data_IF_704352252075
#
_entry.id   IF_704352252075
#
_cell.length_a   1.000
_cell.length_b   1.000
_cell.length_c   1.000
_cell.angle_alpha   90.00
_cell.angle_beta   90.00
_cell.angle_gamma   90.00
#
_symmetry.space_group_name_H-M   'P 1'
#
loop_
_entity.id
_entity.type
_entity.pdbx_description
1 polymer ?
#
# COMPACT_ATOMS: atom_id res chain seq x y z
N UNK A 1 35.78 32.28 -53.80
CA UNK A 1 34.83 32.32 -53.31
C UNK A 1 34.85 30.94 -52.41
N UNK A 2 34.68 31.22 -50.79
CA UNK A 2 33.44 30.98 -50.03
C UNK A 2 34.31 31.08 -48.74
N UNK A 3 34.02 32.34 -47.85
CA UNK A 3 34.11 32.13 -46.62
C UNK A 3 33.58 33.62 -45.90
N UNK A 4 33.06 34.20 -46.93
CA UNK A 4 32.61 35.26 -46.70
C UNK A 4 30.60 34.75 -46.46
N UNK A 5 30.26 33.90 -47.52
CA UNK A 5 28.77 33.79 -47.13
C UNK A 5 28.57 32.64 -45.84
N UNK A 6 29.45 32.52 -45.13
CA UNK A 6 28.85 31.50 -44.18
C UNK A 6 28.95 32.40 -42.73
N UNK A 7 29.67 33.47 -42.46
CA UNK A 7 29.47 35.01 -41.41
C UNK A 7 27.74 35.43 -41.59
N UNK A 8 27.53 35.32 -42.66
CA UNK A 8 26.45 36.13 -43.10
C UNK A 8 24.89 35.79 -42.63
N UNK A 9 25.24 33.97 -42.83
CA UNK A 9 24.30 33.16 -42.84
C UNK A 9 23.78 33.12 -40.96
N UNK A 10 25.25 32.89 -40.54
CA UNK A 10 25.04 32.68 -39.17
C UNK A 10 24.21 34.21 -38.35
N UNK A 11 24.97 35.07 -38.65
CA UNK A 11 24.29 36.61 -38.55
C UNK A 11 22.63 36.52 -38.44
N UNK A 12 22.09 36.51 -39.27
CA UNK A 12 20.63 36.27 -39.78
C UNK A 12 20.06 35.42 -38.61
N UNK A 13 20.70 34.17 -38.65
CA UNK A 13 20.34 33.19 -37.87
C UNK A 13 19.99 33.48 -36.26
N UNK A 14 21.13 34.61 -35.78
CA UNK A 14 21.33 34.73 -34.53
C UNK A 14 20.19 35.91 -34.78
N UNK A 15 20.11 36.75 -35.26
CA UNK A 15 19.13 38.16 -35.26
C UNK A 15 17.35 37.46 -35.04
N UNK A 16 17.58 36.21 -36.09
CA UNK A 16 16.00 35.69 -36.10
C UNK A 16 15.47 35.46 -34.94
N UNK A 17 16.77 34.25 -33.87
CA UNK A 17 16.76 33.84 -32.83
C UNK A 17 16.29 34.42 -31.99
N UNK A 18 17.32 35.90 -31.79
CA UNK A 18 16.83 36.69 -30.69
C UNK A 18 15.79 37.40 -30.92
N UNK A 19 15.25 38.17 -32.08
CA UNK A 19 13.65 38.54 -32.62
C UNK A 19 12.71 37.55 -31.40
N UNK A 20 12.74 36.03 -31.65
CA UNK A 20 11.80 35.21 -31.71
C UNK A 20 11.88 35.06 -29.81
N UNK A 21 13.06 34.88 -29.53
CA UNK A 21 12.90 35.00 -27.74
C UNK A 21 12.58 36.35 -27.35
N UNK A 22 12.80 37.61 -28.13
CA UNK A 22 11.90 39.26 -27.39
C UNK A 22 10.65 38.66 -27.77
N UNK A 23 9.89 38.04 -28.81
CA UNK A 23 8.90 37.63 -29.05
C UNK A 23 7.74 37.15 -28.08
N UNK A 24 8.74 35.82 -27.79
CA UNK A 24 7.86 35.05 -26.75
C UNK A 24 8.03 35.50 -25.71
N UNK A 25 8.95 36.66 -25.12
CA UNK A 25 9.38 36.82 -23.73
C UNK A 25 8.22 37.96 -23.34
N UNK A 26 7.90 38.95 -25.02
CA UNK A 26 6.80 40.09 -25.00
C UNK A 26 5.36 39.71 -24.86
N UNK A 27 5.54 38.21 -25.45
CA UNK A 27 3.62 37.36 -25.10
C UNK A 27 3.70 36.88 -23.95
N UNK A 28 4.32 36.97 -22.70
CA UNK A 28 4.88 36.26 -21.36
C UNK A 28 3.28 36.78 -20.86
N UNK A 29 1.89 35.86 -21.54
CA UNK A 29 0.82 35.58 -20.98
C UNK A 29 1.37 35.54 -19.75
N UNK A 30 1.67 36.62 -18.69
CA UNK A 30 1.35 36.12 -17.60
C UNK A 30 -0.45 35.81 -17.06
N UNK A 31 -0.52 34.65 -17.21
CA UNK A 31 -1.98 34.20 -16.89
C UNK A 31 -2.09 34.57 -15.12
N UNK A 32 -2.72 35.67 -14.92
CA UNK A 32 -2.83 36.05 -13.56
C UNK A 32 -3.43 34.85 -13.13
N UNK A 33 -2.76 33.63 -11.96
CA UNK A 33 -3.93 32.93 -11.40
C UNK A 33 -4.61 33.18 -10.45
N UNK A 34 -6.18 33.41 -10.68
CA UNK A 34 -6.95 33.82 -10.11
C UNK A 34 -7.43 33.34 -9.10
N UNK A 35 -6.86 34.20 -8.27
CA UNK A 35 -7.50 33.62 -6.64
C UNK A 35 -9.39 33.53 -6.56
N UNK A 36 -9.28 32.36 -6.09
CA UNK A 36 -11.15 32.54 -5.65
C UNK A 36 -11.28 32.27 -4.03
N UNK A 37 -12.14 33.21 -3.58
CA UNK A 37 -12.60 33.15 -2.68
C UNK A 37 -13.59 31.90 -2.30
N UNK A 38 -14.15 31.04 -1.17
CA UNK A 38 -15.21 30.42 -1.11
C UNK A 38 -16.62 30.84 -1.30
N UNK A 39 -16.62 32.52 -0.66
CA UNK A 39 -17.32 32.84 -1.22
C UNK A 39 -17.98 33.16 -2.57
N UNK A 40 -16.90 33.50 -3.41
CA UNK A 40 -17.20 33.34 -5.04
C UNK A 40 -17.72 31.76 -5.82
N UNK A 41 -17.20 30.56 -4.92
CA UNK A 41 -17.59 29.78 -5.47
C UNK A 41 -18.87 29.13 -4.83
N UNK A 42 -19.14 29.05 -3.28
CA UNK A 42 -20.32 28.15 -3.17
C UNK A 42 -21.74 29.52 -3.16
N UNK A 43 -21.72 29.93 -4.31
CA UNK A 43 -22.71 30.74 -4.13
C UNK A 43 -24.39 29.79 -5.08
N UNK A 44 -25.47 30.59 -5.09
CA UNK A 44 -26.24 30.15 -5.03
C UNK A 44 -26.62 29.58 -6.97
N UNK A 45 -26.16 30.67 -7.94
CA UNK A 45 -25.76 30.99 -9.06
C UNK A 45 -24.97 29.75 -9.39
N UNK A 46 -24.15 29.52 -9.05
CA UNK A 46 -23.17 28.34 -9.48
C UNK A 46 -23.46 26.65 -9.10
N UNK A 47 -23.73 26.76 -8.02
CA UNK A 47 -24.18 25.03 -7.32
C UNK A 47 -25.87 24.86 -7.26
N UNK A 48 -26.79 25.68 -7.49
CA UNK A 48 -27.79 25.79 -7.56
C UNK A 48 -28.78 26.39 -6.29
N UNK A 49 -29.62 26.73 -6.46
CA UNK A 49 -30.73 27.56 -5.16
C UNK A 49 -30.99 26.35 -4.20
N UNK A 50 -31.72 25.76 -5.00
CA UNK A 50 -31.69 24.55 -4.05
C UNK A 50 -30.96 24.09 -2.85
N UNK A 51 -29.99 23.58 -3.73
CA UNK A 51 -28.91 22.51 -3.00
C UNK A 51 -28.21 23.50 -1.84
N UNK A 52 -27.98 25.23 -2.08
CA UNK A 52 -27.88 26.01 -1.56
C UNK A 52 -28.73 26.50 0.18
N UNK A 53 -29.75 26.39 -0.42
CA UNK A 53 -31.27 26.04 0.87
C UNK A 53 -30.80 24.73 1.81
N UNK A 54 -30.99 24.11 1.01
CA UNK A 54 -31.55 22.67 1.63
C UNK A 54 -30.15 22.05 2.48
N UNK A 55 -29.10 22.90 2.52
CA UNK A 55 -27.99 21.94 2.64
C UNK A 55 -27.41 23.00 3.51
N UNK A 56 -28.00 24.47 3.92
CA UNK A 56 -28.13 25.30 4.37
C UNK A 56 -26.29 25.83 4.22
N UNK A 57 -26.11 25.89 3.39
CA UNK A 57 -24.73 26.36 2.38
C UNK A 57 -23.84 27.72 3.16
N UNK A 58 -25.04 28.52 2.96
CA UNK A 58 -24.60 30.24 3.23
C UNK A 58 -23.70 29.60 4.58
N UNK A 59 -24.85 29.43 5.75
CA UNK A 59 -23.90 29.11 7.15
C UNK A 59 -22.65 28.03 7.54
N UNK A 60 -22.55 27.29 6.79
CA UNK A 60 -21.79 26.56 6.69
C UNK A 60 -20.32 27.46 6.24
N UNK A 61 -20.75 28.12 4.67
CA UNK A 61 -19.29 29.32 4.67
C UNK A 61 -19.08 30.38 5.61
N UNK A 62 -20.22 30.74 6.06
CA UNK A 62 -19.95 32.04 7.01
C UNK A 62 -19.30 31.25 8.03
N UNK A 63 -19.36 30.28 8.90
CA UNK A 63 -18.69 29.23 9.92
C UNK A 63 -17.04 28.95 9.51
N UNK A 64 -17.02 29.06 8.57
CA UNK A 64 -15.74 28.32 7.69
C UNK A 64 -15.66 26.55 7.98
N UNK A 65 -16.58 26.10 7.37
CA UNK A 65 -16.32 24.52 7.94
C UNK A 65 -16.51 24.01 6.69
N UNK A 66 -16.41 24.67 5.47
CA UNK A 66 -15.77 24.08 4.70
C UNK A 66 -14.05 24.12 4.13
N UNK A 67 -13.87 22.92 3.82
CA UNK A 67 -12.58 22.90 3.45
C UNK A 67 -12.05 22.65 2.42
N UNK A 68 -10.55 22.99 1.57
CA UNK A 68 -10.76 23.51 0.23
C UNK A 68 -9.40 23.09 -0.01
N UNK A 69 -9.80 22.52 -0.91
CA UNK A 69 -7.83 21.69 -1.59
C UNK A 69 -8.03 22.45 -3.16
N UNK A 70 -6.84 22.42 -2.88
CA UNK A 70 -6.05 22.72 -4.78
C UNK A 70 -6.18 21.72 -5.32
N UNK A 71 -6.49 20.58 -6.63
CA UNK A 71 -5.66 19.03 -7.00
C UNK A 71 -5.46 19.89 -8.40
N UNK A 72 -4.36 20.37 -9.30
CA UNK A 72 -4.08 20.37 -10.43
C UNK A 72 -5.08 21.68 -10.72
N UNK A 73 -5.78 21.70 -11.76
CA UNK A 73 -6.68 22.86 -12.33
C UNK A 73 -8.08 22.87 -11.41
N UNK A 74 -8.46 21.52 -10.55
CA UNK A 74 -9.63 21.83 -9.79
C UNK A 74 -9.11 22.58 -8.81
N UNK A 75 -10.50 22.72 -7.82
CA UNK A 75 -10.43 23.30 -6.70
C UNK A 75 -11.60 22.86 -6.15
N UNK A 76 -11.45 22.03 -4.92
CA UNK A 76 -12.63 21.08 -4.19
C UNK A 76 -12.49 21.84 -3.15
N UNK A 77 -14.14 22.35 -3.10
CA UNK A 77 -14.81 22.66 -1.72
C UNK A 77 -15.28 21.51 -1.00
N UNK A 78 -14.63 20.73 0.38
CA UNK A 78 -15.21 19.49 0.74
C UNK A 78 -15.94 19.81 2.14
N UNK A 79 -17.01 19.57 2.33
CA UNK A 79 -17.61 19.55 3.60
C UNK A 79 -18.10 18.60 4.36
N UNK A 80 -17.49 18.06 5.49
CA UNK A 80 -17.71 16.82 6.39
C UNK A 80 -19.15 16.97 7.14
N UNK A 81 -20.13 16.41 7.07
CA UNK A 81 -21.58 16.73 8.11
C UNK A 81 -20.65 16.09 9.43
N UNK A 82 -21.30 16.96 10.11
CA UNK A 82 -21.18 16.66 11.50
C UNK A 82 -22.87 16.92 12.32
N UNK A 83 -23.01 16.16 13.17
CA UNK A 83 -24.16 16.49 14.75
C UNK A 83 -23.47 16.24 15.97
N UNK A 84 -23.54 17.49 16.74
CA UNK A 84 -23.52 17.73 18.50
C UNK A 84 -21.95 17.29 18.00
N UNK A 85 -20.68 17.33 17.12
CA UNK A 85 -19.25 17.19 16.77
C UNK A 85 -19.30 16.09 16.56
N UNK A 86 -20.20 14.57 16.22
CA UNK A 86 -20.12 13.78 15.95
C UNK A 86 -19.89 13.74 14.23
N UNK A 87 -19.07 12.58 13.68
CA UNK A 87 -18.59 12.55 12.84
C UNK A 87 -19.77 11.87 11.82
N UNK A 88 -20.60 12.42 10.84
CA UNK A 88 -21.56 11.14 10.23
C UNK A 88 -20.82 10.32 8.71
N UNK A 89 -20.51 9.54 8.58
CA UNK A 89 -19.35 8.76 8.07
C UNK A 89 -20.55 8.73 7.04
N UNK A 90 -19.62 9.02 5.58
CA UNK A 90 -20.24 8.89 3.87
C UNK A 90 -21.06 10.48 3.94
N UNK A 91 -21.73 11.14 4.94
CA UNK A 91 -22.28 12.20 4.44
C UNK A 91 -21.41 13.87 4.73
N UNK A 92 -21.52 13.75 2.76
CA UNK A 92 -20.82 15.28 2.98
C UNK A 92 -21.57 15.35 2.07
N UNK A 93 -20.70 17.54 1.46
CA UNK A 93 -20.83 17.81 0.58
C UNK A 93 -19.62 17.73 -0.08
N UNK A 94 -19.16 17.53 -1.22
CA UNK A 94 -18.19 18.00 -2.74
C UNK A 94 -18.21 18.47 -3.71
N UNK A 95 -18.39 20.02 -3.88
CA UNK A 95 -18.08 20.53 -5.07
C UNK A 95 -16.57 20.77 -5.45
N UNK A 96 -16.46 20.27 -6.79
CA UNK A 96 -15.56 20.61 -7.45
C UNK A 96 -15.54 21.47 -8.60
N UNK A 97 -14.44 22.73 -8.68
CA UNK A 97 -14.45 24.37 -9.64
C UNK A 97 -13.01 23.92 -10.68
N UNK A 98 -13.60 24.43 -11.46
CA UNK A 98 -12.69 24.77 -12.88
C UNK A 98 -11.66 25.76 -12.19
N UNK A 99 -10.32 25.77 -11.93
CA UNK A 99 -9.57 27.02 -11.30
C UNK A 99 -8.82 27.84 -12.07
N UNK A 100 -9.74 27.84 -13.41
CA UNK A 100 -9.08 29.04 -13.95
C UNK A 100 -10.68 29.84 -14.38
N UNK A 101 -11.65 29.50 -14.51
CA UNK A 101 -12.85 30.14 -14.67
C UNK A 101 -14.01 29.85 -13.80
N UNK A 102 -13.48 29.16 -12.18
CA UNK A 102 -14.67 29.05 -11.37
C UNK A 102 -15.98 28.36 -11.64
N UNK A 103 -15.81 28.06 -12.60
CA UNK A 103 -17.06 27.53 -13.46
C UNK A 103 -17.50 25.49 -12.43
N UNK A 104 -18.55 25.22 -11.51
CA UNK A 104 -18.56 24.17 -11.85
C UNK A 104 -18.72 23.23 -12.41
N UNK A 105 -17.47 22.08 -12.23
CA UNK A 105 -17.37 21.21 -12.59
C UNK A 105 -18.12 19.73 -12.59
N UNK A 106 -18.05 19.53 -11.37
CA UNK A 106 -18.95 18.62 -10.43
C UNK A 106 -19.10 18.67 -8.98
N UNK A 107 -20.04 18.01 -8.92
CA UNK A 107 -20.82 17.90 -7.71
C UNK A 107 -21.31 16.45 -7.40
N UNK A 108 -20.84 15.79 -6.08
CA UNK A 108 -20.96 14.88 -5.13
C UNK A 108 -21.69 15.07 -3.86
N UNK A 109 -22.88 14.37 -3.46
CA UNK A 109 -23.55 15.02 -2.60
C UNK A 109 -24.43 13.72 -1.97
N UNK A 110 -23.49 13.16 -0.91
CA UNK A 110 -24.32 12.39 0.37
C UNK A 110 -24.89 12.74 1.37
N UNK A 111 -26.09 12.88 1.90
CA UNK A 111 -26.70 13.66 3.22
C UNK A 111 -28.00 12.75 3.76
N UNK A 112 -28.07 12.43 4.79
CA UNK A 112 -28.99 11.43 5.38
C UNK A 112 -29.41 12.33 5.75
N UNK A 113 -30.94 12.34 5.39
CA UNK A 113 -32.29 12.64 6.02
C UNK A 113 -32.58 12.07 7.12
N UNK A 114 -32.33 11.18 7.70
CA UNK A 114 -32.83 10.51 8.82
C UNK A 114 -32.27 11.19 9.63
N UNK A 115 -31.16 11.62 10.26
CA UNK A 115 -30.45 11.94 11.39
C UNK A 115 -30.33 13.31 11.24
N UNK A 116 -31.84 13.90 12.50
CA UNK A 116 -31.51 14.78 12.94
C UNK A 116 -31.17 15.58 14.39
N UNK A 117 -31.28 14.31 15.22
CA UNK A 117 -30.59 14.77 16.66
C UNK A 117 -30.28 13.33 17.03
N UNK A 118 -29.18 13.34 17.70
CA UNK A 118 -27.99 12.44 18.54
C UNK A 118 -28.94 11.52 19.95
N UNK A 119 -28.66 10.47 19.99
CA UNK A 119 -29.11 9.77 21.55
C UNK A 119 -27.98 10.44 22.29
N UNK A 120 -28.14 10.90 23.59
CA UNK A 120 -27.22 11.51 24.50
C UNK A 120 -26.07 9.70 24.44
N UNK A 121 -24.52 10.40 24.14
CA UNK A 121 -23.72 9.83 24.24
C UNK A 121 -23.66 9.33 26.00
N UNK A 122 -23.38 8.18 26.21
CA UNK A 122 -23.06 7.90 27.63
C UNK A 122 -21.93 7.19 28.04
N UNK A 123 -21.25 6.56 27.06
CA UNK A 123 -20.15 6.60 26.80
C UNK A 123 -18.80 7.70 26.49
N UNK A 124 -17.73 7.89 27.76
CA UNK A 124 -16.57 8.70 27.28
C UNK A 124 -15.95 7.85 26.61
N UNK A 125 -15.24 8.93 25.59
CA UNK A 125 -13.67 8.56 25.31
C UNK A 125 -12.99 7.66 25.55
N UNK A 126 -13.08 8.00 27.24
CA UNK A 126 -11.81 7.77 28.02
C UNK A 126 -12.26 6.12 28.20
N UNK A 127 -13.57 6.27 28.68
CA UNK A 127 -14.01 4.73 28.94
C UNK A 127 -13.88 3.31 27.84
N UNK A 128 -14.49 3.98 26.61
CA UNK A 128 -14.30 3.38 25.39
C UNK A 128 -13.09 2.73 25.30
N UNK A 129 -11.59 3.88 25.32
CA UNK A 129 -10.72 3.52 25.27
C UNK A 129 -9.89 2.47 26.39
N UNK A 130 -10.61 2.94 27.79
CA UNK A 130 -10.23 1.03 28.57
C UNK A 130 -11.41 0.16 28.25
N UNK A 131 -11.76 0.36 27.74
CA UNK A 131 -13.09 -1.04 26.95
C UNK A 131 -12.07 -2.08 26.36
N UNK A 132 -11.51 -1.17 24.83
CA UNK A 132 -10.71 -1.59 24.28
C UNK A 132 -9.57 -2.14 24.65
N UNK A 133 -8.98 -1.61 25.06
CA UNK A 133 -7.86 -2.09 25.62
C UNK A 133 -7.77 -3.59 27.05
N UNK A 134 -9.30 -3.35 27.50
CA UNK A 134 -9.56 -4.83 28.61
C UNK A 134 -9.71 -5.39 27.76
N UNK A 135 -10.51 -5.58 26.66
CA UNK A 135 -10.81 -7.01 25.29
C UNK A 135 -9.32 -7.63 25.45
N UNK A 136 -8.35 -6.76 24.94
CA UNK A 136 -6.66 -7.68 24.76
C UNK A 136 -6.46 -8.23 25.52
N UNK A 137 -7.01 -9.84 26.06
CA UNK A 137 -6.46 -10.86 26.83
C UNK A 137 -4.84 -10.52 26.75
N UNK A 138 -3.63 -10.92 27.31
CA UNK A 138 -2.37 -11.68 27.47
C UNK A 138 -1.65 -10.23 25.96
N UNK A 139 -1.84 -9.09 26.04
CA UNK A 139 -1.31 -7.83 24.77
C UNK A 139 -0.40 -7.29 26.58
N UNK A 140 0.90 -7.84 26.23
CA UNK A 140 1.48 -6.83 27.71
C UNK A 140 1.95 -5.24 26.88
N UNK A 141 1.49 -5.10 25.38
CA UNK A 141 1.49 -3.88 24.38
C UNK A 141 0.51 -4.24 24.10
N UNK A 142 -0.38 -3.39 24.23
CA UNK A 142 -1.96 -2.72 23.84
C UNK A 142 -1.71 -1.14 23.97
N UNK A 143 -2.02 0.26 22.37
CA UNK A 143 -1.81 1.09 23.09
C UNK A 143 -2.87 1.50 22.04
N UNK A 144 -3.88 2.74 22.66
CA UNK A 144 -4.92 3.03 21.56
C UNK A 144 -3.99 4.24 20.51
N UNK A 145 -3.94 3.96 19.82
CA UNK A 145 -3.46 4.79 18.64
C UNK A 145 -4.18 6.32 18.19
N UNK A 146 -5.35 6.06 18.25
CA UNK A 146 -6.67 6.92 18.76
C UNK A 146 -7.89 6.33 18.49
N UNK A 147 -8.84 7.29 19.04
CA UNK A 147 -10.39 6.95 19.10
C UNK A 147 -11.01 8.64 18.53
N UNK A 148 -12.16 8.02 17.74
CA UNK A 148 -13.21 8.84 16.98
C UNK A 148 -14.40 8.93 17.11
N UNK A 149 -15.38 9.29 17.88
CA UNK A 149 -17.03 9.23 17.31
C UNK A 149 -17.58 9.15 16.33
N UNK A 150 -18.57 8.71 15.25
CA UNK A 150 -18.81 8.48 14.36
C UNK A 150 -20.21 7.95 14.59
N UNK A 151 -20.51 8.25 13.34
CA UNK A 151 -22.07 7.36 13.16
C UNK A 151 -22.40 7.06 11.86
N UNK A 152 -21.60 5.54 12.21
CA UNK A 152 -21.01 4.66 10.91
C UNK A 152 -22.32 4.68 9.96
N UNK A 153 -22.19 4.41 8.50
CA UNK A 153 -23.00 4.59 7.35
C UNK A 153 -23.71 3.21 7.65
N UNK A 154 -25.11 2.77 7.15
CA UNK A 154 -24.96 1.12 6.45
C UNK A 154 -24.69 1.03 5.30
N UNK A 155 -23.78 2.11 4.40
CA UNK A 155 -22.67 1.81 3.64
C UNK A 155 -21.41 1.78 3.69
N UNK A 156 -20.78 1.67 4.65
CA UNK A 156 -19.57 1.93 5.22
C UNK A 156 -18.59 0.54 4.92
N UNK A 157 -17.75 0.60 4.30
CA UNK A 157 -17.04 -0.33 4.12
C UNK A 157 -16.06 -0.69 4.81
N UNK A 158 -15.29 -0.03 5.42
CA UNK A 158 -14.70 0.24 6.74
C UNK A 158 -14.70 0.01 8.00
N UNK A 159 -15.86 0.00 8.40
CA UNK A 159 -16.64 0.05 9.64
C UNK A 159 -18.00 -1.02 9.28
N UNK A 160 -18.07 -2.16 8.46
CA UNK A 160 -18.96 -3.26 7.81
C UNK A 160 -19.98 -3.75 9.71
N UNK A 161 -20.94 -3.14 9.60
CA UNK A 161 -21.70 -3.72 10.83
C UNK A 161 -22.36 -4.86 10.83
N UNK A 162 -22.55 -6.19 11.41
CA UNK A 162 -23.58 -6.92 11.20
C UNK A 162 -25.34 -6.25 10.96
N UNK A 163 -26.05 -5.80 11.96
CA UNK A 163 -26.74 -4.66 11.72
C UNK A 163 -26.35 -3.16 12.08
N UNK A 164 -26.90 -2.16 11.14
CA UNK A 164 -26.60 -0.84 11.15
C UNK A 164 -27.44 -0.25 12.06
N UNK A 165 -26.58 1.06 12.40
CA UNK A 165 -27.16 1.38 14.11
C UNK A 165 -26.95 2.73 13.76
N UNK A 166 -28.17 3.63 14.42
CA UNK A 166 -28.41 4.82 14.34
C UNK A 166 -27.78 5.80 15.23
N UNK A 167 -27.20 4.97 16.16
CA UNK A 167 -26.24 5.21 17.33
C UNK A 167 -24.65 5.79 16.76
N UNK A 168 -24.25 7.27 17.84
CA UNK A 168 -23.07 7.19 17.76
C UNK A 168 -22.04 6.21 18.20
N UNK A 169 -20.94 6.08 17.37
CA UNK A 169 -20.00 4.56 18.18
C UNK A 169 -18.77 5.49 18.20
N UNK A 170 -17.87 4.62 19.39
CA UNK A 170 -16.07 5.29 19.51
C UNK A 170 -15.56 3.84 18.21
N UNK A 171 -14.93 4.52 17.11
CA UNK A 171 -13.96 3.51 16.44
C UNK A 171 -12.75 3.62 16.76
N UNK A 172 -11.70 2.92 17.59
CA UNK A 172 -10.78 2.97 18.13
C UNK A 172 -10.09 2.20 18.31
N UNK A 173 -8.71 2.79 17.16
CA UNK A 173 -7.55 2.44 16.23
C UNK A 173 -6.67 1.55 17.81
N UNK A 174 -6.63 0.75 17.61
CA UNK A 174 -5.49 -0.44 19.03
C UNK A 174 -4.05 -0.43 18.10
N UNK A 175 -2.75 -0.30 18.52
CA UNK A 175 -2.03 -1.20 18.40
C UNK A 175 -1.79 -2.36 19.42
N UNK A 176 -2.29 -3.44 18.94
CA UNK A 176 -1.87 -4.84 19.49
C UNK A 176 -0.74 -5.41 19.56
N UNK A 177 0.35 -5.49 20.41
CA UNK A 177 1.23 -6.62 19.73
C UNK A 177 2.07 -6.46 18.71
N UNK A 178 2.29 -5.20 17.96
CA UNK A 178 2.63 -5.12 16.60
C UNK A 178 1.65 -4.79 16.06
N UNK A 179 0.68 -5.63 15.48
CA UNK A 179 -0.44 -5.46 14.62
C UNK A 179 -1.32 -4.62 14.95
N UNK A 180 -2.07 -3.82 13.59
CA UNK A 180 -3.52 -2.90 14.62
C UNK A 180 -4.90 -4.13 14.74
N UNK A 181 -5.52 -3.00 14.90
CA UNK A 181 -6.88 -3.64 15.22
C UNK A 181 -7.82 -2.29 15.40
N UNK A 182 -8.88 -2.59 14.82
CA UNK A 182 -10.12 -1.44 15.00
C UNK A 182 -11.10 -1.90 15.86
N UNK A 183 -11.44 -1.11 16.96
CA UNK A 183 -13.02 -2.06 17.92
C UNK A 183 -14.11 -0.91 17.70
N UNK A 184 -14.97 -1.34 17.82
CA UNK A 184 -16.59 -0.43 17.33
C UNK A 184 -17.07 -0.76 19.18
N UNK A 185 -17.44 0.14 19.43
CA UNK A 185 -18.14 0.41 20.23
C UNK A 185 -19.12 1.20 20.03
N UNK A 186 -20.48 0.90 20.56
CA UNK A 186 -22.14 1.43 20.54
C UNK A 186 -21.62 2.59 21.56
N UNK A 187 -22.13 3.76 21.18
CA UNK A 187 -21.47 5.28 22.50
C UNK A 187 -23.01 5.06 23.76
N UNK A 188 -23.75 4.60 23.26
CA UNK A 188 -25.12 4.21 24.27
C UNK A 188 -25.48 3.23 24.74
N UNK A 189 -24.76 1.95 24.16
CA UNK A 189 -25.46 0.89 25.35
C UNK A 189 -23.87 0.34 25.57
N UNK A 190 -23.40 0.78 25.22
CA UNK A 190 -22.07 0.33 25.48
C UNK A 190 -21.57 -0.97 25.15
N UNK A 191 -22.24 -1.42 23.80
CA UNK A 191 -22.07 -2.50 23.28
C UNK A 191 -20.73 -2.73 22.05
N UNK A 192 -20.49 -3.91 22.38
CA UNK A 192 -19.20 -4.15 21.32
C UNK A 192 -19.76 -4.39 20.05
N UNK A 193 -19.76 -3.86 19.15
CA UNK A 193 -19.94 -3.81 17.77
C UNK A 193 -19.66 -5.21 16.63
N UNK A 194 -18.68 -4.68 16.83
CA UNK A 194 -17.45 -5.86 16.38
C UNK A 194 -16.36 -5.06 15.75
N UNK A 195 -15.17 -5.34 14.90
CA UNK A 195 -14.39 -4.97 14.16
C UNK A 195 -14.64 -3.97 12.97
N UNK A 196 -13.49 -2.89 12.94
CA UNK A 196 -13.65 -2.45 11.19
C UNK A 196 -12.18 -3.06 10.81
N UNK A 197 -12.22 -2.50 9.29
CA UNK A 197 -11.17 -3.07 8.49
C UNK A 197 -9.99 -1.91 8.53
N UNK A 198 -8.80 -2.54 9.11
CA UNK A 198 -7.94 -2.06 9.37
C UNK A 198 -7.07 -1.55 8.02
N UNK A 199 -5.94 -0.26 7.50
CA UNK A 199 -5.69 0.27 6.35
C UNK A 199 -4.88 -1.11 6.16
N UNK A 200 -4.31 -1.80 4.54
CA UNK A 200 -3.83 -2.45 3.74
C UNK A 200 -2.79 -2.14 4.01
N UNK A 201 -2.04 -3.64 4.90
CA UNK A 201 -0.39 -3.72 5.17
C UNK A 201 0.28 -4.05 3.67
N UNK A 202 1.11 -4.08 3.02
CA UNK A 202 1.79 -4.27 1.97
C UNK A 202 3.40 -4.94 2.48
N UNK A 203 4.03 -5.50 1.51
CA UNK A 203 4.94 -6.06 1.43
C UNK A 203 6.17 -5.47 0.81
N UNK A 204 7.39 -4.91 0.51
CA UNK A 204 8.26 -4.56 -0.46
C UNK A 204 9.38 -5.50 -0.42
N UNK A 205 10.00 -5.62 -1.75
CA UNK A 205 10.72 -6.85 -1.77
C UNK A 205 11.85 -5.95 -2.89
N UNK A 206 13.44 -6.20 -2.66
CA UNK A 206 14.23 -5.25 -3.61
C UNK A 206 15.48 -6.63 -4.14
N UNK A 207 15.62 -6.21 -5.03
CA UNK A 207 17.32 -7.14 -5.88
C UNK A 207 18.47 -5.70 -5.37
N UNK A 208 19.30 -5.54 -4.63
CA UNK A 208 20.48 -4.60 -5.38
C UNK A 208 21.37 -5.09 -6.72
N UNK A 209 22.20 -4.18 -7.37
CA UNK A 209 23.05 -4.88 -8.21
C UNK A 209 24.12 -6.19 -8.21
N UNK A 210 24.29 -6.65 -8.64
CA UNK A 210 25.31 -8.02 -8.85
C UNK A 210 26.70 -7.50 -9.23
N UNK A 211 26.82 -6.72 -9.80
CA UNK A 211 28.16 -6.01 -10.52
C UNK A 211 28.35 -4.61 -10.50
N UNK A 212 29.44 -4.13 -10.04
CA UNK A 212 29.56 -2.31 -10.88
C UNK A 212 30.19 -2.42 -11.77
N UNK A 213 30.29 -0.87 -12.48
CA UNK A 213 31.44 -0.30 -13.53
C UNK A 213 31.38 -1.08 -14.83
N UNK A 214 29.80 -1.22 -15.62
CA UNK A 214 28.81 -0.75 -15.46
C UNK A 214 27.98 -1.77 -14.23
N UNK A 215 26.93 -0.69 -13.74
CA UNK A 215 25.62 -1.89 -13.06
C UNK A 215 25.57 -2.63 -13.73
N UNK A 216 25.13 -3.94 -13.52
CA UNK A 216 24.87 -5.15 -14.31
C UNK A 216 24.38 -6.01 -13.27
N UNK A 217 23.00 -7.13 -13.59
CA UNK A 217 22.89 -8.46 -12.95
C UNK A 217 21.56 -8.20 -11.70
N UNK A 218 21.10 -9.20 -11.79
CA UNK A 218 19.84 -8.76 -10.43
C UNK A 218 19.66 -10.54 -10.26
N UNK A 219 19.23 -10.57 -8.55
CA UNK A 219 18.97 -11.85 -8.33
C UNK A 219 17.53 -11.89 -8.70
N UNK A 220 17.01 -11.68 -9.64
CA UNK A 220 15.59 -12.16 -9.70
C UNK A 220 14.61 -13.10 -9.19
N UNK A 221 15.16 -14.48 -9.20
CA UNK A 221 14.60 -15.63 -8.31
C UNK A 221 14.75 -15.82 -6.82
N UNK A 222 14.85 -14.26 -6.53
CA UNK A 222 15.16 -14.54 -5.11
C UNK A 222 14.15 -13.50 -4.85
N UNK A 223 14.60 -12.65 -5.31
CA UNK A 223 13.08 -11.06 -4.85
C UNK A 223 12.05 -11.22 -5.26
N UNK A 224 11.64 -11.59 -6.47
CA UNK A 224 11.03 -12.09 -6.82
C UNK A 224 9.85 -13.63 -6.09
N UNK A 225 10.18 -14.47 -5.79
CA UNK A 225 10.12 -15.21 -4.79
C UNK A 225 9.58 -14.76 -3.62
N UNK A 226 10.24 -13.81 -3.51
CA UNK A 226 9.77 -12.95 -2.03
C UNK A 226 8.43 -12.32 -2.15
N UNK A 227 8.25 -11.00 -3.39
CA UNK A 227 7.15 -10.84 -3.93
C UNK A 227 5.91 -11.84 -3.66
N UNK A 228 6.14 -13.26 -4.39
CA UNK A 228 5.04 -14.24 -4.27
C UNK A 228 4.49 -14.34 -3.29
N UNK A 229 5.42 -14.73 -2.32
CA UNK A 229 4.97 -15.48 -1.16
C UNK A 229 4.64 -14.21 -0.12
N UNK A 230 5.02 -12.80 -0.57
CA UNK A 230 4.01 -11.81 0.85
C UNK A 230 2.93 -11.53 -0.12
N UNK A 231 2.87 -11.74 -1.42
CA UNK A 231 1.40 -12.30 -2.08
C UNK A 231 0.34 -13.36 -1.28
N UNK A 232 0.94 -14.24 -1.41
CA UNK A 232 0.32 -15.34 -0.58
C UNK A 232 -0.27 -15.10 0.72
N UNK A 233 0.84 -14.63 1.16
CA UNK A 233 0.40 -13.98 3.12
C UNK A 233 -0.79 -12.83 3.20
N UNK A 234 -1.03 -12.33 1.81
CA UNK A 234 -1.86 -11.46 1.27
C UNK A 234 -1.38 -9.73 1.78
N UNK A 235 -0.61 -9.85 1.53
CA UNK A 235 0.26 -8.55 1.49
C UNK A 235 0.37 -7.82 -0.01
N UNK A 236 0.17 -7.32 -0.99
CA UNK A 236 0.08 -6.65 -1.95
C UNK A 236 1.83 -5.89 -1.87
N UNK A 237 2.65 -6.44 -2.63
CA UNK A 237 3.84 -6.35 -2.95
C UNK A 237 4.41 -5.48 -3.59
N UNK A 238 5.07 -4.60 -3.76
CA UNK A 238 5.94 -4.19 -5.00
C UNK A 238 7.63 -4.62 -4.30
N UNK A 239 8.08 -5.03 -6.14
CA UNK A 239 9.40 -5.86 -6.18
C UNK A 239 9.87 -4.85 -7.56
N UNK A 240 11.02 -4.78 -6.73
CA UNK A 240 12.14 -3.90 -7.60
C UNK A 240 13.03 -3.73 -7.52
N UNK A 241 14.08 -4.03 -8.98
CA UNK A 241 15.29 -4.27 -9.02
C UNK A 241 16.22 -2.89 -8.91
N UNK A 242 17.11 -2.84 -8.07
CA UNK A 242 17.65 -1.66 -7.68
C UNK A 242 16.90 -0.19 -7.56
N UNK A 243 16.43 -0.40 -6.75
CA UNK A 243 15.73 1.04 -6.25
C UNK A 243 16.55 1.95 -5.90
N UNK A 244 16.53 3.35 -6.80
CA UNK A 244 16.97 4.46 -5.96
C UNK A 244 16.70 4.06 -4.47
N UNK A 245 17.83 4.87 -3.41
CA UNK A 245 17.60 5.33 -2.13
C UNK A 245 16.27 6.26 -1.44
N UNK A 246 16.34 7.22 -2.78
CA UNK A 246 14.68 7.53 -2.29
C UNK A 246 13.52 6.69 -2.98
N UNK A 247 13.37 5.73 -3.36
CA UNK A 247 12.37 5.12 -3.74
C UNK A 247 12.22 3.75 -2.61
N UNK A 248 13.49 3.27 -2.03
CA UNK A 248 13.72 2.50 -0.63
C UNK A 248 12.97 3.33 -0.11
N UNK A 249 13.57 4.69 0.74
CA UNK A 249 13.27 5.42 1.43
C UNK A 249 11.86 5.77 1.62
N UNK A 250 11.20 6.26 0.81
CA UNK A 250 9.17 6.07 0.46
C UNK A 250 8.85 4.56 1.41
N UNK A 251 9.16 3.56 0.56
CA UNK A 251 8.47 1.95 0.78
C UNK A 251 8.99 2.32 2.43
N UNK A 252 10.13 2.24 2.80
CA UNK A 252 10.29 2.48 4.38
C UNK A 252 9.72 2.87 5.08
N UNK A 253 10.12 4.09 4.90
CA UNK A 253 8.75 5.64 5.29
C UNK A 253 7.23 4.89 5.69
N UNK A 254 6.98 4.38 4.91
CA UNK A 254 5.59 3.94 4.63
C UNK A 254 5.42 2.98 5.79
N UNK A 255 3.83 3.49 6.75
CA UNK A 255 3.32 2.27 7.69
C UNK A 255 2.37 1.25 7.37
N UNK A 256 2.23 1.73 6.19
CA UNK A 256 2.08 0.17 5.06
C UNK A 256 2.39 -0.96 5.56
N UNK A 257 3.59 -0.90 4.79
CA UNK A 257 4.69 -1.62 4.54
C UNK A 257 5.42 -2.40 5.60
N UNK A 258 4.62 -3.42 5.99
CA UNK A 258 5.08 -4.44 7.22
C UNK A 258 5.79 -5.45 6.73
N UNK A 259 6.09 -5.67 5.47
CA UNK A 259 7.06 -6.91 5.24
C UNK A 259 8.01 -6.49 4.42
N UNK A 260 9.29 -6.61 4.70
CA UNK A 260 10.51 -6.14 3.74
C UNK A 260 11.12 -7.29 3.45
N UNK A 261 12.11 -6.79 2.26
CA UNK A 261 12.56 -8.29 1.64
C UNK A 261 13.97 -7.64 1.16
N UNK A 262 15.37 -7.81 1.02
CA UNK A 262 16.34 -6.91 0.77
C UNK A 262 16.71 -8.31 0.33
N UNK A 263 18.13 -8.03 -1.20
CA UNK A 263 18.59 -8.89 -1.37
C UNK A 263 20.01 -8.17 -2.31
N UNK A 264 21.03 -8.04 -1.86
CA UNK A 264 22.06 -6.81 -2.16
C UNK A 264 23.72 -7.48 -1.75
N UNK A 265 24.86 -6.45 -2.52
CA UNK A 265 26.08 -6.87 -1.68
C UNK A 265 25.91 -5.75 -0.29
N UNK A 266 26.91 -6.09 0.39
CA UNK A 266 26.54 -5.62 1.87
C UNK A 266 27.59 -5.82 3.25
N UNK A 267 26.59 -5.77 4.29
CA UNK A 267 27.28 -6.16 5.41
C UNK A 267 26.19 -6.08 6.37
N UNK A 268 26.38 -5.95 7.83
CA UNK A 268 25.44 -5.61 8.60
C UNK A 268 24.93 -4.53 9.23
N UNK A 269 25.68 -3.15 8.08
CA UNK A 269 24.81 -1.66 8.57
C UNK A 269 25.20 -0.71 7.34
N UNK A 270 25.32 -2.10 6.27
CA UNK A 270 25.50 -1.26 4.42
C UNK A 270 24.92 -2.11 3.44
N UNK A 271 24.15 -1.78 2.73
CA UNK A 271 23.55 -2.82 1.47
C UNK A 271 23.64 -1.83 0.04
N UNK A 272 23.83 -2.10 -0.98
CA UNK A 272 24.16 -1.69 -2.80
C UNK A 272 22.82 -1.68 -3.03
N UNK A 273 22.40 -0.45 -3.32
CA UNK A 273 20.96 -0.29 -3.95
C UNK A 273 21.10 0.69 -5.29
N UNK A 274 20.29 0.88 -6.02
CA UNK A 274 20.16 1.61 -6.93
C UNK A 274 21.64 1.38 -7.98
N UNK A 275 21.43 1.97 -8.74
CA UNK A 275 22.16 2.61 -10.21
C UNK A 275 22.00 3.99 -10.50
N UNK A 276 22.12 5.00 -10.19
CA UNK A 276 21.94 6.37 -10.56
C UNK A 276 22.15 6.73 -12.32
N UNK A 277 23.21 6.52 -12.12
CA UNK A 277 24.76 6.73 -13.60
C UNK A 277 24.63 5.46 -13.90
N UNK A 278 24.23 4.65 -13.95
CA UNK A 278 24.78 3.32 -14.54
C UNK A 278 25.95 2.79 -13.92
N UNK A 279 26.72 3.59 -13.60
CA UNK A 279 27.80 2.87 -13.08
C UNK A 279 28.14 2.40 -11.76
N UNK A 280 27.57 3.61 -10.60
CA UNK A 280 28.03 3.44 -9.52
C UNK A 280 26.75 2.88 -8.53
N UNK A 281 27.24 1.79 -7.24
CA UNK A 281 26.02 1.53 -6.65
C UNK A 281 25.80 3.00 -5.91
N UNK A 282 24.63 3.24 -5.81
CA UNK A 282 24.02 4.07 -4.51
C UNK A 282 24.29 2.62 -2.25
N UNK A 283 23.94 3.68 -1.66
CA UNK A 283 24.18 2.88 -0.62
C UNK A 283 23.57 3.26 0.34
N UNK A 284 22.34 2.40 0.94
CA UNK A 284 22.03 2.53 2.09
C UNK A 284 22.31 1.98 3.09
N UNK A 285 22.70 2.81 4.25
CA UNK A 285 22.97 2.62 5.83
C UNK A 285 21.91 2.44 6.56
N UNK A 286 22.66 1.28 7.81
CA UNK A 286 21.42 0.89 9.52
C UNK A 286 20.95 2.53 9.59
N UNK A 287 21.77 3.52 10.11
CA UNK A 287 21.40 4.81 10.42
C UNK A 287 20.39 5.38 9.62
N UNK A 288 20.30 4.86 7.66
CA UNK A 288 19.11 5.62 7.15
C UNK A 288 17.77 4.70 7.81
N UNK A 289 17.90 3.96 7.97
CA UNK A 289 16.89 2.90 8.31
C UNK A 289 16.35 3.38 9.59
N UNK A 290 17.20 3.72 10.70
CA UNK A 290 16.97 4.08 11.94
C UNK A 290 16.33 5.85 11.19
N UNK A 291 16.56 6.71 11.02
CA UNK A 291 15.81 7.70 10.48
C UNK A 291 14.63 7.68 10.07
N UNK A 292 14.47 6.69 9.02
CA UNK A 292 13.35 6.51 8.30
C UNK A 292 12.41 5.91 8.99
N UNK A 293 12.48 5.02 9.63
CA UNK A 293 11.63 4.50 11.12
C UNK A 293 11.41 5.12 12.20
N UNK A 294 11.61 6.52 12.23
CA UNK A 294 11.78 7.29 13.37
C UNK A 294 10.53 7.83 13.79
N UNK A 295 9.32 7.75 12.59
CA UNK A 295 8.07 7.89 12.87
C UNK A 295 7.17 6.98 12.50
N UNK A 296 7.55 6.03 11.70
CA UNK A 296 6.60 4.69 11.64
C UNK A 296 7.44 3.32 12.20
N UNK A 297 6.07 2.55 12.65
CA UNK A 297 6.51 1.70 13.39
C UNK A 297 7.57 0.36 12.99
N UNK A 298 7.99 -0.44 13.71
CA UNK A 298 9.06 -1.25 13.59
C UNK A 298 8.29 -2.51 12.31
N UNK A 299 8.98 -3.12 11.29
CA UNK A 299 8.57 -3.73 10.27
C UNK A 299 8.37 -5.44 11.48
N UNK A 300 6.67 -5.64 10.99
CA UNK A 300 6.87 -7.07 11.61
C UNK A 300 7.76 -7.85 11.02
N UNK A 301 8.05 -8.06 9.48
CA UNK A 301 8.63 -9.14 9.27
C UNK A 301 10.22 -8.29 8.20
N UNK A 302 11.56 -8.61 8.41
CA UNK A 302 12.09 -8.12 7.50
C UNK A 302 13.12 -9.19 7.21
N UNK A 303 13.69 -9.22 6.06
CA UNK A 303 14.51 -10.26 5.45
C UNK A 303 15.54 -9.29 4.91
N UNK A 304 16.93 -9.65 5.50
CA UNK A 304 18.45 -9.02 5.62
C UNK A 304 19.28 -10.18 4.48
N UNK A 305 19.44 -9.60 3.65
CA UNK A 305 20.41 -10.76 2.42
C UNK A 305 21.62 -10.28 1.77
N UNK A 306 21.88 -8.93 2.26
CA UNK A 306 23.20 -8.69 2.40
C UNK A 306 24.05 -9.79 3.21
N UNK A 307 25.81 -9.97 2.35
CA UNK A 307 26.24 -11.00 2.86
C UNK A 307 26.48 -11.02 4.21
N UNK A 308 26.85 -10.23 5.14
CA UNK A 308 26.91 -10.42 6.39
C UNK A 308 25.79 -9.80 7.06
N UNK A 309 24.65 -9.48 6.27
CA UNK A 309 23.54 -8.92 6.93
C UNK A 309 22.20 -9.24 8.26
N UNK A 310 22.54 -10.01 9.14
CA UNK A 310 22.90 -10.72 10.26
C UNK A 310 23.44 -10.92 11.31
N UNK A 311 24.79 -11.02 10.55
CA UNK A 311 25.72 -11.27 11.57
C UNK A 311 26.08 -10.50 12.87
N UNK A 312 25.34 -9.28 12.89
CA UNK A 312 25.33 -8.30 13.86
C UNK A 312 24.20 -8.18 13.80
N UNK A 313 23.57 -7.86 15.30
CA UNK A 313 22.30 -7.30 15.72
C UNK A 313 21.70 -6.60 16.61
N UNK A 314 23.27 -5.92 17.20
CA UNK A 314 22.84 -4.68 17.57
C UNK A 314 22.36 -3.31 17.28
N UNK A 315 22.79 -2.20 17.95
CA UNK A 315 22.88 -0.70 17.95
C UNK A 315 23.48 -0.66 16.11
N UNK A 316 23.09 0.36 15.29
CA UNK A 316 23.10 0.51 13.88
C UNK A 316 23.70 -0.44 13.37
N UNK A 317 22.86 -1.40 13.38
CA UNK A 317 22.66 -2.86 11.97
C UNK A 317 21.26 -3.00 11.65
N UNK A 318 21.34 -3.56 10.57
CA UNK A 318 19.24 -3.41 9.72
C UNK A 318 19.13 -4.40 10.52
N UNK A 319 19.26 -5.83 11.47
CA UNK A 319 18.51 -5.95 11.83
C UNK A 319 17.90 -5.25 13.51
N UNK A 320 18.68 -4.39 13.74
CA UNK A 320 18.49 -3.70 14.89
C UNK A 320 17.53 -2.69 14.80
N UNK A 321 17.80 -2.23 13.48
CA UNK A 321 16.94 -0.71 13.02
C UNK A 321 15.56 -1.27 12.59
N UNK A 322 15.39 -2.27 12.16
CA UNK A 322 14.25 -2.67 11.45
C UNK A 322 13.37 -3.30 12.73
N UNK A 323 13.81 -3.57 13.60
CA UNK A 323 12.93 -3.95 14.85
C UNK A 323 13.03 -2.35 15.87
N UNK A 324 13.65 -1.88 15.65
CA UNK A 324 13.47 -0.35 16.54
C UNK A 324 14.44 -0.53 17.34
N UNK A 325 15.38 -1.61 17.95
CA UNK A 325 16.12 -2.31 19.46
C UNK A 325 14.72 -3.08 20.09
N UNK A 326 13.74 -3.35 19.33
CA UNK A 326 13.12 -4.72 20.06
C UNK A 326 12.70 -5.79 19.14
N UNK A 327 12.42 -6.94 20.36
CA UNK A 327 12.38 -8.44 20.21
C UNK A 327 11.36 -8.60 20.20
N UNK A 328 9.93 -7.70 20.81
CA UNK A 328 8.65 -7.97 20.32
C UNK A 328 7.97 -8.14 19.30
N UNK A 329 6.94 -8.84 18.89
CA UNK A 329 6.26 -8.54 17.07
C UNK A 329 6.87 -8.61 16.55
N UNK A 330 7.95 -8.73 16.02
CA UNK A 330 8.99 -8.24 15.04
C UNK A 330 10.14 -9.23 14.78
N UNK A 331 10.05 -9.82 13.86
CA UNK A 331 11.33 -10.77 13.25
C UNK A 331 12.17 -10.44 12.20
N UNK A 332 13.32 -10.44 12.15
CA UNK A 332 14.80 -10.53 11.34
C UNK A 332 15.54 -11.55 10.82
N UNK A 333 15.11 -11.99 9.87
CA UNK A 333 16.05 -13.28 9.14
C UNK A 333 16.87 -12.79 8.42
N UNK A 334 18.18 -13.05 7.74
CA UNK A 334 18.85 -13.09 7.28
C UNK A 334 20.13 -13.81 7.45
N UNK A 335 20.99 -13.28 6.34
CA UNK A 335 22.24 -13.79 5.93
C UNK A 335 23.53 -13.87 7.02
N UNK A 336 24.79 -14.51 6.81
CA UNK A 336 26.08 -14.23 7.93
C UNK A 336 26.75 -15.18 6.94
N UNK A 337 28.13 -14.57 6.33
CA UNK A 337 28.79 -15.31 5.94
C UNK A 337 28.27 -16.00 4.82
N UNK A 338 27.61 -15.87 3.81
CA UNK A 338 26.96 -16.17 2.89
C UNK A 338 27.99 -15.77 1.44
N UNK A 339 28.63 -15.11 1.96
CA UNK A 339 29.70 -14.69 0.70
C UNK A 339 31.08 -15.66 0.92
N UNK A 340 31.07 -16.45 1.80
CA UNK A 340 32.27 -17.51 2.26
C UNK A 340 32.31 -18.66 1.83
N UNK A 341 33.24 -19.47 1.59
CA UNK A 341 33.31 -20.63 1.21
C UNK A 341 32.63 -22.06 1.78
N UNK A 342 32.45 -21.60 3.86
CA UNK A 342 31.30 -22.55 3.98
C UNK A 342 30.15 -22.67 4.01
N UNK A 343 29.76 -21.52 3.22
CA UNK A 343 28.39 -21.33 2.87
C UNK A 343 27.39 -21.54 1.43
N UNK A 344 28.81 -21.65 0.62
CA UNK A 344 28.75 -22.30 -0.71
C UNK A 344 27.29 -23.22 -1.16
N UNK A 345 27.80 -24.12 -0.16
CA UNK A 345 26.37 -25.36 -0.17
C UNK A 345 24.84 -25.05 0.24
N UNK A 346 25.07 -23.68 1.34
CA UNK A 346 23.90 -23.23 1.52
C UNK A 346 23.19 -22.37 0.37
N UNK A 347 24.19 -21.72 -0.14
CA UNK A 347 23.87 -20.73 -1.46
C UNK A 347 23.08 -21.13 -2.47
N UNK A 348 23.90 -22.67 -2.54
CA UNK A 348 23.15 -23.50 -3.78
C UNK A 348 21.40 -24.05 -3.44
N UNK A 349 21.16 -23.73 -1.88
CA UNK A 349 19.93 -23.62 -1.87
C UNK A 349 18.99 -22.43 -1.00
N UNK A 350 20.00 -21.72 -1.28
CA UNK A 350 19.51 -20.72 -0.76
C UNK A 350 18.16 -20.02 -1.10
N UNK A 351 17.80 -20.63 -2.36
CA UNK A 351 16.09 -20.10 -2.24
C UNK A 351 14.85 -21.37 -1.98
N UNK A 352 15.35 -21.98 -2.22
CA UNK A 352 14.68 -23.40 -1.68
C UNK A 352 14.12 -22.89 -0.02
N UNK A 353 15.35 -23.01 0.45
CA UNK A 353 15.44 -22.84 1.44
C UNK A 353 14.74 -21.19 2.13
N UNK A 354 14.18 -20.48 1.26
CA UNK A 354 13.44 -19.44 1.20
C UNK A 354 12.03 -19.67 1.29
N UNK A 355 12.38 -20.71 0.46
CA UNK A 355 10.92 -21.07 -0.03
C UNK A 355 10.14 -21.73 0.91
N UNK A 356 10.63 -22.54 1.94
CA UNK A 356 10.05 -23.25 3.08
C UNK A 356 9.90 -22.32 4.21
N UNK A 357 10.86 -21.59 4.35
CA UNK A 357 10.70 -20.44 5.46
C UNK A 357 9.14 -19.86 4.71
N UNK A 358 9.03 -19.23 3.38
CA UNK A 358 7.88 -18.52 3.68
C UNK A 358 6.54 -19.49 3.50
N UNK A 359 6.88 -20.84 3.17
CA UNK A 359 5.80 -21.65 2.60
C UNK A 359 4.95 -21.88 4.57
N UNK A 360 6.04 -22.21 5.05
CA UNK A 360 5.98 -22.33 6.68
C UNK A 360 5.22 -21.16 7.32
N UNK A 361 5.43 -20.01 6.95
CA UNK A 361 4.94 -18.64 7.56
C UNK A 361 3.52 -18.54 6.87
N UNK A 362 3.36 -19.03 5.71
CA UNK A 362 1.92 -19.08 5.23
C UNK A 362 0.90 -20.34 5.95
N UNK A 363 1.46 -20.96 6.29
CA UNK A 363 0.79 -22.12 6.81
C UNK A 363 0.79 -21.88 8.20
N UNK A 364 1.12 -20.44 8.93
CA UNK A 364 0.41 -19.77 10.18
C UNK A 364 1.87 -20.51 10.97
N UNK A 365 2.74 -20.70 10.58
CA UNK A 365 3.83 -20.73 11.85
C UNK A 365 4.46 -19.59 12.16
N UNK A 366 4.74 -19.82 13.37
CA UNK A 366 5.62 -18.23 13.72
C UNK A 366 7.01 -17.87 13.46
N UNK A 367 7.61 -16.74 12.87
CA UNK A 367 8.72 -16.80 12.33
C UNK A 367 9.81 -18.08 12.66
N UNK A 368 10.33 -17.80 14.37
CA UNK A 368 11.18 -18.38 14.29
C UNK A 368 11.08 -19.71 13.85
N UNK A 369 10.22 -20.79 14.06
CA UNK A 369 9.47 -21.89 13.84
C UNK A 369 9.37 -21.76 12.68
N UNK A 370 8.88 -21.47 11.88
CA UNK A 370 9.13 -21.63 10.19
C UNK A 370 10.62 -21.34 9.59
N UNK A 371 11.86 -20.79 10.91
CA UNK A 371 13.05 -20.97 10.85
C UNK A 371 13.65 -21.91 10.39
N UNK A 372 13.10 -22.42 11.52
CA UNK A 372 13.82 -23.82 12.66
C UNK A 372 13.47 -25.12 11.30
N UNK A 373 12.23 -24.95 10.84
CA UNK A 373 11.49 -26.12 10.01
C UNK A 373 12.37 -26.00 8.67
N UNK A 374 12.76 -24.87 7.50
CA UNK A 374 13.29 -24.49 6.64
C UNK A 374 14.34 -24.71 6.66
N UNK A 375 15.29 -24.85 8.51
CA UNK A 375 16.75 -25.06 8.74
C UNK A 375 16.51 -26.43 8.81
N UNK A 376 15.53 -27.24 9.37
CA UNK A 376 15.82 -28.95 9.07
C UNK A 376 15.44 -29.20 7.70
N UNK A 377 14.63 -28.79 7.22
CA UNK A 377 15.01 -29.20 5.70
C UNK A 377 15.85 -29.06 4.81
N UNK A 378 16.74 -27.94 5.11
CA UNK A 378 18.25 -27.52 4.72
C UNK A 378 19.37 -27.35 5.70
N UNK A 379 19.48 -27.98 6.05
CA UNK A 379 20.50 -27.99 7.72
C UNK A 379 22.05 -27.73 7.56
N UNK A 380 22.80 -27.39 6.13
CA UNK A 380 23.80 -26.76 5.54
C UNK A 380 23.70 -25.07 5.91
N UNK A 381 22.36 -24.66 5.85
CA UNK A 381 21.86 -23.80 6.21
C UNK A 381 22.15 -22.49 7.51
N UNK A 382 21.88 -23.46 8.58
CA UNK A 382 22.20 -23.29 9.88
C UNK A 382 22.82 -24.14 10.78
N UNK A 383 23.65 -25.33 10.33
CA UNK A 383 24.54 -25.41 10.83
C UNK A 383 25.75 -24.32 11.02
N UNK A 384 26.52 -25.07 12.32
CA UNK A 384 27.84 -24.43 12.69
C UNK A 384 28.94 -24.37 12.04
N UNK A 385 29.17 -22.81 11.39
CA UNK A 385 29.11 -21.47 11.29
C UNK A 385 27.64 -21.60 10.62
N UNK A 386 26.41 -20.91 11.05
CA UNK A 386 25.16 -20.80 10.73
C UNK A 386 25.74 -19.55 9.94
N UNK A 387 25.04 -19.96 8.16
CA UNK A 387 24.62 -19.08 7.19
C UNK A 387 23.48 -18.26 6.66
N UNK A 388 22.69 -18.81 7.97
CA UNK A 388 21.35 -18.07 8.04
C UNK A 388 20.94 -18.09 9.62
N UNK A 389 20.52 -16.83 9.94
CA UNK A 389 20.26 -16.35 11.46
C UNK A 389 18.78 -16.08 11.22
N UNK A 390 18.35 -15.80 12.67
CA UNK A 390 17.25 -15.37 13.06
C UNK A 390 17.42 -14.21 14.22
N UNK A 391 16.89 -13.14 14.34
CA UNK A 391 17.39 -12.48 15.51
C UNK A 391 15.24 -12.14 15.75
N UNK A 392 14.78 -11.35 16.83
CA UNK A 392 13.56 -11.05 17.13
C UNK A 392 13.10 -11.80 18.05
N UNK A 393 11.50 -11.66 18.07
CA UNK A 393 10.25 -12.60 18.74
C UNK A 393 10.44 -14.14 18.37
N UNK A 394 10.53 -14.79 19.16
CA UNK A 394 10.37 -16.20 18.61
C UNK A 394 8.90 -16.98 18.55
N UNK A 395 7.95 -15.76 19.33
CA UNK A 395 6.71 -16.12 19.32
C UNK A 395 5.78 -15.12 18.36
N UNK A 396 6.62 -14.70 17.87
CA UNK A 396 5.92 -13.87 16.48
C UNK A 396 5.20 -14.36 15.24
N UNK A 397 3.71 -13.83 14.74
CA UNK A 397 3.60 -14.30 14.08
C UNK A 397 3.31 -13.42 13.04
N UNK A 398 3.29 -13.55 11.67
CA UNK A 398 3.08 -12.91 10.46
C UNK A 398 1.85 -13.19 10.15
N UNK A 399 0.66 -12.31 10.26
CA UNK A 399 -0.70 -12.81 10.27
C UNK A 399 -0.90 -12.76 8.66
N UNK A 400 -1.86 -14.69 7.79
CA UNK A 400 -2.05 -14.53 6.51
C UNK A 400 -3.28 -13.85 6.58
N UNK A 401 -3.59 -13.10 5.47
CA UNK A 401 -4.30 -12.33 5.30
C UNK A 401 -5.33 -12.99 4.33
N UNK A 402 -5.81 -14.00 4.13
CA UNK A 402 -6.93 -14.70 3.18
C UNK A 402 -7.71 -13.60 2.55
N UNK A 403 -7.21 -12.96 1.31
CA UNK A 403 -8.43 -12.41 0.51
C UNK A 403 -9.01 -13.40 -0.09
N UNK A 404 -10.20 -13.65 0.23
CA UNK A 404 -11.50 -14.60 0.02
C UNK A 404 -11.24 -14.07 -1.31
N UNK A 405 -10.84 -14.41 -2.11
CA UNK A 405 -11.15 -14.43 -3.94
C UNK A 405 -12.41 -15.13 -3.85
N UNK A 406 -13.44 -14.66 -4.23
CA UNK A 406 -14.86 -14.75 -4.29
C UNK A 406 -14.67 -15.00 -5.79
N UNK A 407 -14.30 -16.19 -6.01
CA UNK A 407 -14.19 -16.81 -7.48
C UNK A 407 -15.36 -17.43 -7.37
N UNK A 408 -16.56 -16.48 -7.41
CA UNK A 408 -17.74 -16.48 -7.83
C UNK A 408 -17.58 -17.87 -8.16
N UNK A 409 -18.14 -18.65 -7.61
CA UNK A 409 -18.12 -20.43 -7.54
C UNK A 409 -19.83 -20.55 -9.25
N UNK A 410 -18.61 -20.97 -9.96
CA UNK A 410 -19.44 -21.71 -10.71
C UNK A 410 -20.20 -22.92 -10.46
N UNK A 411 -21.58 -24.13 -9.96
CA UNK A 411 -21.48 -24.61 -9.00
C UNK A 411 -21.09 -26.28 -9.90
N UNK A 412 -20.24 -26.23 -10.84
CA UNK A 412 -19.84 -27.37 -11.24
C UNK A 412 -18.24 -28.00 -11.72
N UNK A 413 -17.66 -27.09 -11.14
CA UNK A 413 -16.19 -27.59 -10.99
C UNK A 413 -15.79 -28.70 -9.85
N UNK A 414 -15.49 -29.76 -10.39
CA UNK A 414 -14.21 -30.45 -9.52
C UNK A 414 -13.13 -30.48 -9.89
N UNK A 415 -12.34 -30.12 -8.71
CA UNK A 415 -10.78 -29.76 -9.17
C UNK A 415 -10.25 -31.38 -8.46
N UNK A 416 -10.12 -32.19 -9.57
CA UNK A 416 -8.59 -33.28 -8.97
C UNK A 416 -7.53 -32.71 -8.84
N UNK A 417 -7.34 -33.16 -7.33
CA UNK A 417 -5.58 -32.30 -7.26
C UNK A 417 -4.92 -33.56 -7.69
N UNK A 418 -3.76 -32.93 -8.10
CA UNK A 418 -2.19 -33.39 -8.14
C UNK A 418 -1.25 -32.82 -7.76
N UNK A 419 -0.09 -32.86 -6.93
CA UNK A 419 1.06 -32.29 -6.53
C UNK A 419 1.92 -31.60 -7.58
N UNK A 420 2.87 -30.67 -7.17
CA UNK A 420 2.82 -29.39 -7.41
C UNK A 420 4.33 -29.15 -8.58
N UNK A 421 3.93 -28.80 -9.56
CA UNK A 421 5.32 -28.09 -10.55
C UNK A 421 4.47 -26.77 -11.27
N UNK A 422 4.89 -25.35 -10.81
CA UNK A 422 4.42 -24.37 -11.44
C UNK A 422 2.48 -24.16 -12.17
N UNK A 423 1.34 -23.74 -11.41
CA UNK A 423 0.54 -23.23 -11.60
C UNK A 423 0.65 -21.89 -12.61
N UNK A 424 1.04 -22.20 -14.12
CA UNK A 424 0.45 -21.34 -15.32
C UNK A 424 -0.62 -21.43 -15.85
N UNK A 425 -1.81 -20.89 -15.32
CA UNK A 425 -2.78 -21.37 -16.08
C UNK A 425 -2.84 -21.12 -17.74
N UNK A 426 -2.16 -21.94 -18.63
CA UNK A 426 -1.84 -22.11 -19.92
C UNK A 426 -3.14 -22.24 -20.02
N UNK A 427 -4.28 -21.53 -21.08
CA UNK A 427 -5.47 -22.33 -21.88
C UNK A 427 -4.24 -22.67 -23.29
N UNK A 428 -3.62 -24.02 -23.40
CA UNK A 428 -3.86 -24.49 -24.93
C UNK A 428 -4.65 -25.74 -25.08
N UNK A 429 -5.87 -25.45 -26.25
CA UNK A 429 -6.53 -25.97 -26.64
C UNK A 429 -6.45 -26.48 -28.06
N UNK A 430 -6.34 -26.84 -28.76
CA UNK A 430 -6.47 -26.82 -30.82
C UNK A 430 -7.71 -26.87 -30.52
N UNK A 431 -8.75 -25.84 -31.49
CA UNK A 431 -10.30 -25.98 -32.05
C UNK A 431 -10.66 -27.07 -32.99
N UNK A 432 -11.41 -28.17 -32.42
CA UNK A 432 -11.82 -28.82 -33.99
C UNK A 432 -13.63 -28.84 -33.42
N UNK A 433 -14.31 -28.81 -32.30
CA UNK A 433 -15.67 -28.93 -31.69
C UNK A 433 -15.92 -27.67 -31.45
N UNK A 434 -17.05 -27.18 -31.74
CA UNK A 434 -18.13 -26.26 -31.51
C UNK A 434 -18.29 -26.54 -29.62
N UNK A 435 -18.19 -25.50 -28.53
CA UNK A 435 -18.96 -26.34 -27.64
C UNK A 435 -20.27 -25.25 -27.02
N UNK A 436 -21.32 -25.47 -27.13
CA UNK A 436 -22.77 -25.25 -26.58
C UNK A 436 -22.55 -24.85 -25.65
N UNK A 437 -22.75 -23.80 -24.22
CA UNK A 437 -22.57 -23.07 -22.79
C UNK A 437 -24.33 -23.64 -22.66
N UNK A 438 -24.75 -24.14 -22.26
CA UNK A 438 -26.03 -24.38 -21.76
C UNK A 438 -26.07 -23.48 -20.36
N UNK A 439 -26.58 -22.48 -19.92
CA UNK A 439 -27.36 -22.10 -19.15
C UNK A 439 -28.55 -22.41 -18.46
N UNK A 440 -28.39 -22.93 -17.40
CA UNK A 440 -29.76 -23.27 -16.98
C UNK A 440 -30.50 -22.19 -16.06
N UNK A 441 -31.55 -21.74 -17.25
CA UNK A 441 -32.33 -20.97 -16.12
C UNK A 441 -32.43 -19.55 -16.67
N UNK A 442 -31.75 -19.09 -17.82
CA UNK A 442 -31.89 -17.73 -17.79
C UNK A 442 -31.75 -17.61 -20.16
N UNK A 443 -32.78 -16.69 -20.21
CA UNK A 443 -33.59 -16.58 -21.76
C UNK A 443 -32.24 -15.75 -22.40
N UNK A 444 -31.36 -15.74 -23.15
CA UNK A 444 -30.49 -14.86 -24.11
C UNK A 444 -30.86 -13.31 -24.53
N UNK A 445 -30.41 -12.65 -24.04
CA UNK A 445 -30.10 -11.36 -24.61
C UNK A 445 -28.97 -10.96 -24.98
N UNK A 446 -28.36 -10.66 -26.40
CA UNK A 446 -27.58 -9.89 -26.47
C UNK A 446 -25.63 -9.82 -25.86
N UNK A 447 -25.15 -10.95 -25.54
CA UNK A 447 -23.79 -11.02 -25.92
C UNK A 447 -23.33 -10.33 -26.86
N UNK A 448 -21.94 -9.26 -26.54
CA UNK A 448 -21.62 -8.44 -27.58
C UNK A 448 -19.71 -9.06 -27.16
N UNK A 449 -19.34 -10.18 -28.70
CA UNK A 449 -18.28 -10.64 -28.47
C UNK A 449 -17.43 -9.54 -29.12
N UNK A 450 -15.74 -9.13 -28.10
CA UNK A 450 -15.08 -8.54 -28.72
C UNK A 450 -13.58 -9.36 -28.63
N UNK A 451 -13.04 -10.21 -29.70
CA UNK A 451 -11.72 -10.81 -29.26
C UNK A 451 -10.64 -9.99 -29.87
N UNK A 452 -9.76 -10.28 -28.67
CA UNK A 452 -8.18 -10.03 -29.08
C UNK A 452 -7.42 -10.99 -29.31
N UNK A 453 -6.60 -10.52 -30.59
CA UNK A 453 -5.20 -11.42 -30.76
C UNK A 453 -4.17 -11.07 -30.21
N UNK A 454 -3.38 -11.83 -29.81
CA UNK A 454 -1.71 -11.80 -30.27
C UNK A 454 -1.00 -12.88 -29.86
N UNK A 455 -0.13 -12.62 -30.58
CA UNK A 455 1.06 -13.90 -30.47
C UNK A 455 -0.06 -15.20 -30.80
N UNK A 456 -0.81 -15.33 -31.68
CA UNK A 456 -1.56 -16.73 -31.82
C UNK A 456 -2.53 -17.34 -30.19
N UNK A 457 -2.55 -16.32 -29.11
CA UNK A 457 -3.29 -16.19 -28.37
C UNK A 457 -4.78 -15.83 -28.21
N UNK A 458 -5.87 -16.01 -28.12
CA UNK A 458 -7.00 -15.43 -28.59
C UNK A 458 -7.70 -15.13 -26.70
N UNK A 459 -7.96 -13.90 -26.68
CA UNK A 459 -8.39 -13.50 -25.02
C UNK A 459 -10.24 -13.25 -25.44
N UNK A 460 -10.67 -13.86 -24.34
CA UNK A 460 -12.20 -13.56 -24.66
C UNK A 460 -12.59 -12.50 -23.05
N UNK A 461 -12.80 -11.49 -23.68
CA UNK A 461 -13.29 -10.27 -22.36
C UNK A 461 -14.74 -10.50 -22.29
N UNK A 462 -15.07 -10.62 -21.28
CA UNK A 462 -16.91 -10.88 -21.31
C UNK A 462 -17.11 -9.91 -20.07
N UNK A 463 -17.63 -8.61 -21.16
CA UNK A 463 -18.76 -7.19 -20.12
C UNK A 463 -20.28 -7.40 -20.18
N UNK A 464 -20.50 -7.70 -19.14
CA UNK A 464 -22.09 -8.05 -18.26
C UNK A 464 -22.51 -6.41 -18.63
N UNK A 465 -23.17 -6.19 -18.70
CA UNK A 465 -24.25 -5.15 -18.85
C UNK A 465 -25.56 -5.20 -17.85
#
# INVERSE_FOLDING_TARGET
MSKYAFHSYFTLLLLFLFAFFTILASTGFCIEQKTYAINDLLVPSKIGHDDFIQYAIEEKVLKNEFKIYEIGDIIVCFYQRKIDNVIIEKDFLNYQFDRKTGALLKKLLHWRMDLVHLPPITLSSNEANYLALSTVSGAFQAEVLWSNLYIISPESDVYPLAQPTHNPCWIIRLQVNGNQRIDIYDAVTHEFLGNGIVPPEKGFSLSGPQYSNPCSGVWDSWYLNAEYWFVQLGYPTTATAWPRKKDLQSNVENPEVVLFYELAHGNSSTFVNGCPDGENYEFTYAWDIEEWLLNSPKKSFAFIGSCEGLCYITDNTFSYEFRKGSNENTATVGYCGMSTSHCDVCWSYSISWQSSLFNYMYNKYQVKTAFDRAGADYPWCVEDPACMRFAGDETHLVPVKQFLLIQKATPHLKLDWYPPNISRILYTQSMQEPFQLLFDGVTPSTYHFNALTDNNNYYYLFELQ
#
